data_IF_249081698775
#
_entry.id   IF_249081698775
#
_cell.length_a   1.000
_cell.length_b   1.000
_cell.length_c   1.000
_cell.angle_alpha   90.00
_cell.angle_beta   90.00
_cell.angle_gamma   90.00
#
_symmetry.space_group_name_H-M   'P 1'
#
loop_
_entity.id
_entity.type
_entity.pdbx_description
1 polymer ?
#
# COMPACT_ATOMS: atom_id res chain seq x y z
N UNK A 1 13.62 -7.21 -11.07
CA UNK A 1 12.57 -6.17 -11.05
C UNK A 1 12.05 -5.50 -12.78
N UNK A 2 10.79 -5.75 -13.03
CA UNK A 2 10.66 -5.48 -14.64
C UNK A 2 10.94 -4.26 -15.39
N UNK A 3 11.31 -3.49 -16.29
CA UNK A 3 11.82 -2.38 -16.61
C UNK A 3 10.73 -1.70 -16.47
N UNK A 4 9.28 -2.15 -16.22
CA UNK A 4 7.88 -1.28 -15.95
C UNK A 4 7.96 -0.68 -14.54
N UNK A 5 8.20 -1.42 -13.58
CA UNK A 5 8.32 -0.95 -12.11
C UNK A 5 9.59 0.10 -12.18
N UNK A 6 10.82 -0.30 -12.59
CA UNK A 6 12.43 0.64 -12.68
C UNK A 6 12.05 1.78 -13.18
N UNK A 7 11.21 2.42 -14.06
CA UNK A 7 10.77 3.36 -14.87
C UNK A 7 9.60 4.06 -13.53
N UNK A 8 9.10 3.84 -12.88
CA UNK A 8 8.40 4.35 -11.80
C UNK A 8 9.78 4.97 -10.71
N UNK A 9 10.34 4.87 -11.02
CA UNK A 9 11.44 5.57 -10.53
C UNK A 9 11.64 7.14 -10.88
N UNK A 10 10.92 7.44 -11.65
CA UNK A 10 11.08 8.85 -12.47
C UNK A 10 10.15 9.89 -11.53
N UNK A 11 9.16 9.25 -11.03
CA UNK A 11 8.51 9.78 -9.94
C UNK A 11 9.01 10.33 -8.92
N UNK A 12 8.97 11.60 -8.43
CA UNK A 12 9.69 11.65 -7.05
C UNK A 12 9.31 11.45 -5.90
N UNK A 13 8.16 11.11 -5.67
CA UNK A 13 6.82 10.45 -4.61
C UNK A 13 6.85 8.90 -4.61
N UNK A 14 8.08 8.54 -5.57
CA UNK A 14 8.23 6.83 -5.66
C UNK A 14 9.51 6.34 -5.37
N UNK A 15 9.21 5.41 -4.72
CA UNK A 15 10.68 5.05 -3.92
C UNK A 15 10.69 3.12 -4.42
N UNK A 16 11.28 2.96 -4.81
CA UNK A 16 11.16 1.25 -5.35
C UNK A 16 13.05 0.77 -4.78
N UNK A 17 12.29 -0.36 -3.67
CA UNK A 17 13.17 -1.49 -3.37
C UNK A 17 13.57 -2.74 -3.56
N UNK A 18 14.20 -3.01 -4.91
CA UNK A 18 14.54 -4.30 -5.69
C UNK A 18 15.14 -5.53 -5.17
N UNK A 19 15.79 -5.24 -3.97
CA UNK A 19 16.70 -5.86 -2.98
C UNK A 19 16.09 -5.60 -1.67
N UNK A 20 14.75 -5.62 -1.41
CA UNK A 20 14.88 -5.27 0.50
C UNK A 20 15.34 -6.75 1.46
N UNK A 21 15.48 -5.83 2.47
CA UNK A 21 16.27 -7.10 3.59
C UNK A 21 14.78 -6.60 4.42
N UNK A 22 14.22 -7.92 5.26
CA UNK A 22 13.19 -7.80 6.36
C UNK A 22 13.26 -6.99 7.35
N UNK A 23 14.78 -6.61 8.10
CA UNK A 23 14.38 -4.98 8.84
C UNK A 23 14.18 -3.95 7.76
N UNK A 24 14.52 -3.71 6.73
CA UNK A 24 14.05 -2.57 5.92
C UNK A 24 12.33 -2.76 6.04
N UNK A 25 11.75 -3.97 5.54
CA UNK A 25 10.51 -3.89 5.68
C UNK A 25 9.57 -3.91 7.02
N UNK A 26 10.38 -4.26 7.94
CA UNK A 26 9.99 -3.89 9.15
C UNK A 26 9.49 -2.79 9.54
N UNK A 27 10.66 -2.01 8.99
CA UNK A 27 10.92 -0.30 9.26
C UNK A 27 10.18 0.74 8.24
N UNK A 28 9.88 0.19 7.11
CA UNK A 28 9.13 0.97 6.11
C UNK A 28 7.48 0.35 6.39
N UNK A 29 7.00 -0.75 7.23
CA UNK A 29 5.63 -0.93 7.87
C UNK A 29 5.69 -0.42 9.24
N UNK A 30 6.60 0.35 9.63
CA UNK A 30 6.34 1.65 11.06
C UNK A 30 5.78 2.46 10.19
N UNK A 31 6.77 2.91 9.20
CA UNK A 31 6.47 4.31 8.95
C UNK A 31 5.42 4.66 7.82
N UNK A 32 4.51 3.61 6.99
CA UNK A 32 3.59 3.97 6.37
C UNK A 32 1.73 4.00 7.00
N UNK A 33 1.30 4.68 6.62
CA UNK A 33 0.35 4.94 7.06
C UNK A 33 -1.01 3.90 6.73
N UNK A 34 -1.12 3.40 5.47
CA UNK A 34 -1.72 2.70 4.93
C UNK A 34 -0.99 0.92 4.27
N UNK A 35 -1.49 0.17 3.76
CA UNK A 35 -0.87 -0.81 2.75
C UNK A 35 -1.75 -1.07 1.53
N UNK A 36 -1.17 -0.59 0.19
CA UNK A 36 -1.44 -0.68 -0.97
C UNK A 36 -1.06 -2.22 -1.67
N UNK A 37 -2.43 -3.11 -1.22
CA UNK A 37 -2.24 -4.84 -1.65
C UNK A 37 -2.46 -4.62 -3.34
N UNK A 38 -2.19 -4.40 -4.14
CA UNK A 38 -2.44 -4.24 -5.57
C UNK A 38 -1.47 -5.18 -6.49
N UNK A 39 -0.59 -5.78 -6.28
CA UNK A 39 0.28 -6.70 -6.71
C UNK A 39 -0.67 -8.05 -6.76
N UNK A 40 -0.89 -8.50 -8.11
CA UNK A 40 -1.39 -9.69 -8.80
C UNK A 40 -0.30 -10.79 -8.71
N UNK A 41 1.02 -10.83 -8.07
CA UNK A 41 1.78 -11.89 -7.50
C UNK A 41 1.42 -12.47 -6.45
N UNK A 42 1.79 -13.86 -5.80
CA UNK A 42 1.63 -14.30 -4.25
C UNK A 42 1.30 -13.68 -3.41
N UNK A 43 0.49 -13.70 -2.12
CA UNK A 43 -0.14 -12.58 -1.10
C UNK A 43 1.14 -12.87 0.03
N UNK A 44 2.38 -12.05 0.58
CA UNK A 44 2.83 -12.18 1.15
C UNK A 44 1.91 -12.15 2.77
N UNK A 45 1.20 -13.32 3.06
CA UNK A 45 0.58 -13.42 4.11
C UNK A 45 1.14 -13.06 5.62
N UNK A 46 2.45 -13.25 5.93
CA UNK A 46 3.01 -12.97 7.06
C UNK A 46 2.91 -11.14 7.11
N UNK A 47 3.72 -10.55 6.21
CA UNK A 47 3.00 -8.74 6.57
C UNK A 47 1.90 -8.95 6.25
N UNK A 48 1.10 -9.28 5.59
CA UNK A 48 -0.07 -8.94 5.50
C UNK A 48 -0.50 -8.89 7.19
N UNK A 49 -0.71 -10.30 7.48
CA UNK A 49 -1.11 -10.24 8.79
C UNK A 49 -0.28 -9.28 10.28
N UNK A 50 1.03 -8.96 9.72
CA UNK A 50 2.15 -7.82 10.70
C UNK A 50 0.82 -6.49 10.20
N UNK A 51 0.67 -5.91 9.04
CA UNK A 51 0.28 -5.07 8.59
C UNK A 51 -1.08 -4.55 9.33
N UNK A 52 -1.92 -5.32 9.39
CA UNK A 52 -3.38 -6.02 10.57
C UNK A 52 -3.38 -5.62 11.88
N UNK A 53 -2.35 -6.46 12.14
CA UNK A 53 -2.16 -6.54 13.78
C UNK A 53 -1.46 -5.09 14.29
N UNK A 54 -0.67 -4.40 13.56
CA UNK A 54 -0.73 -2.91 13.54
C UNK A 54 -1.62 -1.81 13.59
N UNK A 55 -3.17 -2.54 13.12
CA UNK A 55 -4.01 -1.64 13.17
C UNK A 55 -4.30 -0.75 11.44
N UNK A 56 -3.63 -1.19 10.65
CA UNK A 56 -3.33 -0.49 9.31
C UNK A 56 -4.36 -0.79 8.30
N UNK A 57 -4.98 0.19 7.56
CA UNK A 57 -5.69 -0.14 6.55
C UNK A 57 -5.00 -1.02 5.71
N UNK A 58 -5.83 -1.78 5.06
CA UNK A 58 -5.09 -2.79 3.80
C UNK A 58 -6.25 -2.45 2.48
N UNK A 59 -5.86 -1.69 1.61
CA UNK A 59 -6.69 -1.34 0.63
C UNK A 59 -6.33 -2.08 -0.58
N UNK A 60 -6.96 -2.31 -1.36
CA UNK A 60 -6.86 -3.39 -2.59
C UNK A 60 -7.42 -3.19 -3.43
N UNK A 61 -7.74 -3.53 -5.15
CA UNK A 61 -8.83 -3.50 -6.29
C UNK A 61 -9.68 -4.80 -5.65
N UNK A 62 -10.36 -4.91 -6.38
CA UNK A 62 -11.56 -6.24 -6.87
C UNK A 62 -10.58 -7.21 -7.71
N UNK A 63 -9.79 -6.84 -8.25
CA UNK A 63 -9.09 -7.72 -9.10
C UNK A 63 -7.46 -8.26 -7.87
N UNK A 64 -7.61 -8.01 -6.86
CA UNK A 64 -6.01 -8.21 -6.21
C UNK A 64 -6.90 -8.36 -4.90
N UNK A 65 -8.17 -8.12 -4.37
CA UNK A 65 -8.69 -8.71 -2.81
C UNK A 65 -8.10 -9.80 -2.58
N UNK A 66 -7.68 -9.96 -0.91
CA UNK A 66 -7.18 -10.96 -0.58
C UNK A 66 -7.69 -11.15 0.94
N UNK A 67 -7.56 -12.19 1.93
CA UNK A 67 -8.17 -12.40 3.10
C UNK A 67 -7.89 -11.07 4.36
N UNK A 68 -6.66 -10.59 4.22
CA UNK A 68 -6.46 -9.25 5.02
C UNK A 68 -7.27 -7.80 4.15
N UNK A 69 -7.80 -8.03 3.67
CA UNK A 69 -8.44 -6.33 2.28
C UNK A 69 -9.30 -6.02 3.88
N UNK A 70 -8.93 -4.67 4.09
CA UNK A 70 -9.76 -3.53 4.60
C UNK A 70 -10.84 -2.97 4.09
N UNK A 71 -10.54 -2.27 2.61
CA UNK A 71 -11.75 -1.74 1.83
C UNK A 71 -10.79 -2.27 0.28
N UNK A 72 -12.29 -2.51 -0.16
CA UNK A 72 -11.62 -2.97 -1.70
C UNK A 72 -12.13 -1.57 -2.63
N UNK A 73 -11.59 -1.24 -3.43
CA UNK A 73 -11.82 -0.86 -4.84
C UNK A 73 -11.83 -1.48 -6.13
N UNK A 74 -12.89 -0.69 -7.48
CA UNK A 74 -13.04 -0.98 -8.41
C UNK A 74 -11.85 -1.00 -9.48
N UNK A 75 -11.12 -1.66 -9.93
CA UNK A 75 -9.76 -1.79 -10.76
C UNK A 75 -10.42 -0.63 -11.71
N UNK A 76 -11.69 -0.63 -12.39
CA UNK A 76 -12.03 0.02 -13.69
C UNK A 76 -12.27 1.72 -12.78
N UNK A 77 -11.94 1.34 -11.58
CA UNK A 77 -12.30 3.35 -11.31
C UNK A 77 -11.32 3.30 -10.20
N UNK A 78 -10.12 3.72 -10.90
CA UNK A 78 -8.94 4.13 -9.69
C UNK A 78 -8.83 5.34 -9.17
N UNK A 79 -9.43 6.34 -9.13
CA UNK A 79 -9.81 7.45 -9.81
C UNK A 79 -10.48 7.51 -7.54
N UNK A 80 -11.43 6.36 -7.43
CA UNK A 80 -12.17 6.24 -5.95
C UNK A 80 -11.02 6.02 -4.99
N UNK A 81 -10.40 4.82 -5.41
CA UNK A 81 -8.87 4.65 -4.14
C UNK A 81 -8.33 6.64 -4.22
N UNK A 82 -8.14 7.35 -5.56
CA UNK A 82 -7.53 8.35 -5.14
C UNK A 82 -8.42 9.84 -4.17
N UNK A 83 -9.59 9.35 -4.63
CA UNK A 83 -10.39 10.42 -3.64
C UNK A 83 -10.51 10.21 -1.88
N UNK A 84 -10.57 8.53 -1.82
CA UNK A 84 -10.28 8.16 -0.86
C UNK A 84 -8.74 8.72 -0.31
N UNK A 85 -7.59 8.10 -0.55
CA UNK A 85 -6.07 8.47 0.01
C UNK A 85 -5.91 10.07 -0.01
N UNK A 86 -6.82 11.11 -0.65
CA UNK A 86 -6.97 12.91 -0.42
C UNK A 86 -7.71 12.75 0.91
N UNK A 87 -8.94 12.37 0.96
CA UNK A 87 -9.56 12.45 2.36
C UNK A 87 -8.79 11.75 3.60
N UNK A 88 -7.98 10.68 3.58
CA UNK A 88 -7.18 10.38 4.16
C UNK A 88 -6.24 11.07 4.97
N UNK A 89 -5.71 11.83 4.00
CA UNK A 89 -4.39 12.83 3.88
C UNK A 89 -5.08 13.60 4.93
N UNK A 90 -6.13 13.83 4.91
CA UNK A 90 -7.00 15.40 5.46
C UNK A 90 -7.11 15.41 6.94
N UNK A 91 -7.81 13.93 6.90
CA UNK A 91 -7.99 13.66 8.21
C UNK A 91 -6.82 13.20 9.18
N UNK A 92 -5.81 13.11 8.87
CA UNK A 92 -4.48 12.60 9.80
C UNK A 92 -3.42 14.17 9.97
N UNK A 93 -4.27 14.94 8.91
CA UNK A 93 -3.11 16.36 9.51
C UNK A 93 -4.17 17.21 10.59
N UNK A 94 -5.23 16.67 10.59
CA UNK A 94 -5.80 17.08 11.35
C UNK A 94 -6.31 16.67 13.16
N UNK A 95 -5.42 15.27 12.85
CA UNK A 95 -4.97 14.42 14.27
C UNK A 95 -3.66 14.84 14.70
N UNK A 96 -2.93 15.63 13.95
CA UNK A 96 -1.57 15.36 14.11
C UNK A 96 -1.01 16.87 14.44
N UNK A 97 -2.08 18.07 14.47
CA UNK A 97 -1.86 19.47 14.43
C UNK A 97 -2.46 19.99 15.89
#
# INVERSE_FOLDING_TARGET
>A
MSGTLTRLAQYENVRLYPKIMRVTIEDLMKKADLYLDINHGGKFEDVLGEVKGKGREILSFDTTVGDYTTMMFPTAQPQRLVEFLEGYKREEKIKNS
#
